data_IF_089102426756
#
_entry.id   IF_089102426756
#
_cell.length_a   1.000
_cell.length_b   1.000
_cell.length_c   1.000
_cell.angle_alpha   90.00
_cell.angle_beta   90.00
_cell.angle_gamma   90.00
#
_symmetry.space_group_name_H-M   'P 1'
#
loop_
_entity.id
_entity.type
_entity.pdbx_description
1 polymer ?
#
# COMPACT_ATOMS: atom_id res chain seq x y z
N UNK A 1 -43.16 -1.10 -1.31
CA UNK A 1 -41.33 -1.66 -0.82
C UNK A 1 -40.29 -0.77 -1.52
N UNK A 2 -39.35 -0.99 -0.15
CA UNK A 2 -38.92 0.35 -0.02
C UNK A 2 -37.27 -0.64 -0.75
N UNK A 3 -36.44 -0.50 -1.49
CA UNK A 3 -35.72 -0.54 -2.29
C UNK A 3 -34.68 -0.30 -1.19
N UNK A 4 -34.25 -1.89 -0.77
CA UNK A 4 -32.77 -1.53 0.67
C UNK A 4 -31.64 -1.02 -0.51
N UNK A 5 -31.56 0.51 -0.06
CA UNK A 5 -30.16 1.19 -1.08
C UNK A 5 -28.69 0.15 -0.25
N UNK A 6 -28.69 -0.65 -1.09
CA UNK A 6 -27.21 -1.28 -1.27
C UNK A 6 -26.33 0.07 -0.24
N UNK A 7 -25.82 -0.71 0.77
CA UNK A 7 -24.51 0.36 1.72
C UNK A 7 -23.63 0.13 0.57
N UNK A 8 -22.93 1.53 0.66
CA UNK A 8 -21.86 1.70 -0.47
C UNK A 8 -21.07 0.59 0.51
N UNK A 9 -19.88 0.60 -0.22
CA UNK A 9 -18.95 -0.57 0.34
C UNK A 9 -17.71 -0.05 0.95
N UNK A 10 -17.81 0.25 2.31
CA UNK A 10 -16.97 1.13 2.81
C UNK A 10 -15.77 0.33 3.30
N UNK A 11 -14.42 0.63 2.50
CA UNK A 11 -13.24 0.55 2.52
C UNK A 11 -12.11 1.18 3.19
N UNK A 12 -12.61 0.66 4.78
CA UNK A 12 -12.55 0.73 5.61
C UNK A 12 -11.14 0.26 6.42
N UNK A 13 -10.46 -0.77 5.92
CA UNK A 13 -9.24 -0.99 6.58
C UNK A 13 -8.06 -1.08 5.20
N UNK A 14 -6.66 -0.39 5.83
CA UNK A 14 -5.93 -0.24 4.71
C UNK A 14 -4.26 -0.08 5.83
N UNK A 15 -3.63 0.63 4.89
CA UNK A 15 -2.43 0.89 5.17
C UNK A 15 -2.00 2.01 4.04
N UNK A 16 -1.09 3.06 5.33
CA UNK A 16 -0.42 4.44 4.26
C UNK A 16 0.91 4.38 4.65
N UNK A 17 1.62 4.20 3.85
CA UNK A 17 3.43 4.84 4.14
C UNK A 17 3.55 6.14 3.63
N UNK A 18 3.66 6.83 4.50
CA UNK A 18 4.40 8.03 4.12
C UNK A 18 5.47 8.97 4.23
N UNK A 19 5.60 9.10 3.05
CA UNK A 19 7.02 10.39 2.92
C UNK A 19 6.75 11.79 2.89
N UNK A 20 7.54 12.01 3.62
CA UNK A 20 7.09 13.63 4.03
C UNK A 20 8.63 14.55 3.07
N UNK A 21 8.23 15.19 2.18
CA UNK A 21 9.50 16.23 1.76
C UNK A 21 9.82 17.43 1.90
N UNK A 22 10.43 17.99 3.06
CA UNK A 22 10.96 19.04 3.05
C UNK A 22 11.27 19.62 2.86
N UNK A 23 11.96 21.24 2.56
CA UNK A 23 13.66 21.53 1.62
C UNK A 23 14.54 21.39 2.87
N UNK A 24 14.47 20.62 3.81
CA UNK A 24 15.85 20.41 4.57
C UNK A 24 16.60 18.71 4.55
N UNK A 25 15.55 17.90 4.85
CA UNK A 25 15.83 16.33 4.57
C UNK A 25 14.37 15.54 4.26
N UNK A 26 14.53 14.61 3.65
CA UNK A 26 13.17 13.55 3.14
C UNK A 26 13.67 12.51 3.66
N UNK A 27 13.72 11.95 4.60
CA UNK A 27 14.16 10.49 5.22
C UNK A 27 13.44 9.47 5.62
N UNK A 28 12.78 9.35 6.42
CA UNK A 28 11.62 8.67 6.89
C UNK A 28 10.16 8.32 6.15
N UNK A 29 9.92 7.00 6.01
CA UNK A 29 8.71 6.50 5.59
C UNK A 29 7.86 6.37 7.14
N UNK A 30 6.55 6.96 7.42
CA UNK A 30 5.81 6.42 8.29
C UNK A 30 4.95 5.57 8.11
N UNK A 31 4.90 4.60 9.02
CA UNK A 31 3.44 3.49 8.78
C UNK A 31 2.27 4.11 9.67
N UNK A 32 0.89 4.16 9.24
CA UNK A 32 -0.28 4.61 9.41
C UNK A 32 -1.82 4.37 8.77
N UNK A 33 -2.79 4.06 9.67
CA UNK A 33 -3.99 3.39 8.91
C UNK A 33 -4.18 4.51 8.03
N UNK A 34 -5.46 3.75 6.87
CA UNK A 34 -5.94 4.68 5.95
C UNK A 34 -6.68 5.52 6.73
N UNK A 35 -7.35 5.05 7.71
CA UNK A 35 -8.42 5.48 8.29
C UNK A 35 -8.63 6.92 8.99
N UNK A 36 -9.26 7.58 9.12
CA UNK A 36 -9.77 9.27 9.78
C UNK A 36 -8.75 9.92 10.17
N UNK A 37 -7.06 9.63 9.92
CA UNK A 37 -6.16 10.51 10.62
C UNK A 37 -5.15 10.90 9.55
N UNK A 38 -5.41 10.85 8.62
CA UNK A 38 -4.83 10.94 7.16
C UNK A 38 -5.26 12.80 7.33
N UNK A 39 -4.54 13.57 7.73
CA UNK A 39 -4.44 15.01 7.91
C UNK A 39 -4.58 16.12 6.44
N UNK A 40 -3.80 15.26 4.97
CA UNK A 40 -3.92 15.91 4.08
C UNK A 40 -4.78 15.76 2.76
N UNK A 41 -5.69 14.47 3.27
CA UNK A 41 -6.45 14.04 2.30
C UNK A 41 -7.24 12.46 2.80
N UNK A 42 -8.36 12.90 2.22
CA UNK A 42 -9.74 11.46 2.44
C UNK A 42 -9.76 10.61 1.45
N UNK A 43 -9.46 9.38 0.96
CA UNK A 43 -9.83 8.42 0.11
C UNK A 43 -11.09 7.82 0.22
N UNK A 44 -12.21 7.64 -0.96
CA UNK A 44 -13.26 6.83 -1.07
C UNK A 44 -13.05 6.55 -2.18
N UNK A 45 -14.20 5.51 -2.58
CA UNK A 45 -14.24 4.95 -3.85
C UNK A 45 -16.08 5.01 -4.11
N UNK A 46 -16.51 5.12 -4.92
CA UNK A 46 -17.57 5.62 -5.40
C UNK A 46 -17.77 5.47 -6.96
N UNK A 47 -18.97 4.98 -7.32
CA UNK A 47 -19.14 4.65 -8.78
C UNK A 47 -18.13 3.65 -9.39
N UNK A 48 -17.13 2.77 -8.97
CA UNK A 48 -16.36 2.34 -9.77
C UNK A 48 -14.64 3.50 -9.95
N UNK A 49 -14.71 4.31 -8.95
CA UNK A 49 -13.99 5.51 -9.07
C UNK A 49 -13.36 5.81 -8.02
N UNK A 50 -12.23 6.40 -7.81
CA UNK A 50 -11.35 6.35 -6.24
C UNK A 50 -11.37 8.22 -6.60
N UNK A 51 -12.00 8.45 -5.41
CA UNK A 51 -12.20 9.90 -4.98
C UNK A 51 -10.78 10.12 -4.11
N UNK A 52 -10.35 11.15 -4.13
CA UNK A 52 -8.87 12.25 -3.41
C UNK A 52 -9.71 13.20 -2.97
N UNK A 53 -10.02 13.64 -1.71
CA UNK A 53 -10.63 14.66 -1.71
C UNK A 53 -9.59 15.03 -0.75
N UNK A 54 -8.81 16.32 -1.04
CA UNK A 54 -7.72 17.06 -0.21
C UNK A 54 -8.78 17.94 1.11
N UNK A 55 -7.85 17.70 2.34
CA UNK A 55 -8.11 18.06 3.56
C UNK A 55 -7.67 19.64 3.22
N UNK A 56 -8.63 20.72 3.52
CA UNK A 56 -8.48 22.27 3.18
C UNK A 56 -7.10 22.36 4.92
N UNK A 57 -6.70 23.62 4.87
CA UNK A 57 -5.91 23.96 5.64
C UNK A 57 -6.92 24.77 6.97
N UNK A 58 -6.47 24.57 7.79
CA UNK A 58 -7.27 25.27 8.72
C UNK A 58 -6.46 26.30 9.15
N UNK A 59 -5.38 27.08 8.63
CA UNK A 59 -4.74 27.98 9.32
C UNK A 59 -5.20 29.81 9.73
N UNK A 60 -5.88 30.04 8.84
CA UNK A 60 -6.60 31.56 8.61
C UNK A 60 -5.97 32.28 7.91
N UNK A 61 -4.80 31.89 7.20
CA UNK A 61 -4.48 32.79 5.95
C UNK A 61 -4.74 32.74 4.66
N UNK A 62 -5.30 32.93 3.97
CA UNK A 62 -6.25 33.11 2.33
C UNK A 62 -5.02 32.11 2.14
N UNK A 63 -3.94 32.61 1.39
CA UNK A 63 -2.67 32.21 0.92
C UNK A 63 -1.88 30.74 1.11
N UNK A 64 -2.45 30.23 2.06
CA UNK A 64 -2.24 28.90 2.89
C UNK A 64 -2.87 27.93 1.85
N UNK A 65 -2.53 26.57 1.35
CA UNK A 65 -3.19 25.91 0.76
C UNK A 65 -2.65 24.83 0.32
N UNK A 66 -3.60 23.57 0.03
CA UNK A 66 -2.95 22.50 -0.09
C UNK A 66 -3.66 21.72 -1.53
N UNK A 67 -3.09 20.42 -2.02
CA UNK A 67 -3.86 20.73 -3.12
C UNK A 67 -3.03 19.33 -3.91
N UNK A 68 -3.57 18.79 -4.60
CA UNK A 68 -3.46 17.13 -5.27
C UNK A 68 -2.42 17.71 -6.02
N UNK A 69 -1.13 16.68 -5.82
CA UNK A 69 -0.20 16.82 -7.03
C UNK A 69 -0.21 16.06 -8.29
N UNK A 70 -0.47 14.76 -7.84
CA UNK A 70 -0.28 13.76 -8.68
C UNK A 70 -1.19 12.27 -8.05
N UNK A 71 -1.63 11.41 -8.30
CA UNK A 71 -2.95 9.99 -8.60
C UNK A 71 -1.82 8.90 -8.96
N UNK A 72 -1.42 7.88 -8.58
CA UNK A 72 -1.31 6.70 -9.62
C UNK A 72 -2.11 5.67 -8.97
N UNK A 73 -3.22 5.19 -8.74
CA UNK A 73 -4.04 4.51 -7.90
C UNK A 73 -4.69 3.44 -8.63
N UNK A 74 -4.30 2.02 -8.53
CA UNK A 74 -4.74 0.96 -8.85
C UNK A 74 -6.19 0.66 -8.32
N UNK A 75 -6.92 0.04 -9.06
CA UNK A 75 -8.28 -0.63 -8.39
C UNK A 75 -7.93 -2.02 -8.88
N UNK A 76 -8.39 -2.59 -7.31
CA UNK A 76 -8.38 -3.72 -7.62
C UNK A 76 -9.79 -4.22 -7.67
N UNK A 77 -9.71 -5.66 -8.46
CA UNK A 77 -10.90 -6.07 -9.02
C UNK A 77 -11.38 -7.45 -8.33
N UNK A 78 -12.41 -7.94 -8.38
CA UNK A 78 -12.61 -9.62 -8.29
C UNK A 78 -13.00 -10.16 -9.75
N UNK A 79 -13.14 -11.18 -9.92
CA UNK A 79 -13.39 -12.11 -10.90
C UNK A 79 -14.30 -11.38 -12.07
N UNK A 80 -15.68 -11.14 -10.95
CA UNK A 80 -16.78 -10.26 -11.67
C UNK A 80 -17.15 -9.41 -11.91
N UNK A 81 -15.77 -8.44 -11.69
CA UNK A 81 -15.25 -6.94 -12.54
C UNK A 81 -15.56 -5.79 -11.23
N UNK A 82 -15.85 -6.49 -9.71
CA UNK A 82 -16.31 -5.64 -9.12
C UNK A 82 -15.21 -5.13 -8.05
N UNK A 83 -15.08 -4.08 -7.76
CA UNK A 83 -14.01 -3.09 -7.07
C UNK A 83 -14.19 -3.82 -5.92
N UNK A 84 -13.10 -4.39 -5.07
CA UNK A 84 -12.76 -4.92 -3.64
C UNK A 84 -11.40 -4.09 -3.18
N UNK A 85 -10.64 -3.32 -3.50
CA UNK A 85 -9.74 -2.43 -3.01
C UNK A 85 -9.23 -1.86 -3.99
N UNK A 86 -8.04 -1.00 -3.15
CA UNK A 86 -7.46 -0.01 -4.28
C UNK A 86 -5.53 -0.01 -3.64
N UNK A 87 -4.58 0.05 -4.65
CA UNK A 87 -3.81 0.69 -4.28
C UNK A 87 -2.94 1.52 -5.24
N UNK A 88 -1.82 2.09 -4.61
CA UNK A 88 -0.45 2.33 -5.16
C UNK A 88 -0.13 4.15 -4.31
N UNK A 89 -0.09 5.19 -5.53
CA UNK A 89 0.65 6.33 -4.48
C UNK A 89 -0.83 7.44 -4.88
N UNK A 90 0.07 8.39 -3.48
CA UNK A 90 -0.98 9.70 -3.78
C UNK A 90 -0.13 11.02 -3.47
N UNK A 91 0.38 11.69 -4.31
CA UNK A 91 0.92 12.63 -4.01
C UNK A 91 0.45 14.69 -3.79
N UNK A 92 0.44 14.63 -2.42
CA UNK A 92 0.10 15.95 -2.34
C UNK A 92 1.26 17.52 -1.78
N UNK A 93 0.79 18.17 -1.91
CA UNK A 93 1.82 19.74 -2.14
C UNK A 93 0.99 20.30 -0.99
N UNK A 94 1.80 20.96 0.20
CA UNK A 94 1.29 21.72 0.79
C UNK A 94 2.26 23.63 1.22
N UNK A 95 1.38 24.78 1.29
CA UNK A 95 1.80 25.97 1.69
C UNK A 95 1.72 26.32 2.32
N UNK A 96 2.21 26.32 3.78
CA UNK A 96 1.70 26.65 4.87
C UNK A 96 2.24 27.77 5.73
N UNK A 97 1.74 28.41 6.11
CA UNK A 97 2.23 29.41 7.33
C UNK A 97 2.47 28.91 8.11
N UNK A 98 3.75 28.66 9.00
CA UNK A 98 4.20 28.18 9.76
C UNK A 98 4.00 28.54 11.08
N UNK A 99 3.24 27.86 12.16
CA UNK A 99 2.81 28.22 13.24
C UNK A 99 3.45 29.40 14.26
N UNK A 100 5.01 29.02 14.17
CA UNK A 100 6.19 29.32 15.10
C UNK A 100 7.39 30.18 14.71
N UNK A 101 7.38 29.93 13.33
CA UNK A 101 8.03 30.90 12.35
C UNK A 101 7.70 31.49 11.56
N UNK A 102 8.49 32.79 11.79
CA UNK A 102 7.88 34.16 10.55
C UNK A 102 7.92 33.68 8.89
N UNK A 103 7.88 32.36 8.55
CA UNK A 103 8.36 32.19 6.77
C UNK A 103 7.12 30.92 7.05
N UNK A 104 7.02 30.64 5.71
CA UNK A 104 6.05 29.82 4.98
C UNK A 104 6.65 28.58 4.89
N UNK A 105 6.31 26.78 5.36
CA UNK A 105 6.71 26.00 4.84
C UNK A 105 6.13 26.01 3.75
N UNK A 106 6.79 24.68 3.01
CA UNK A 106 6.89 24.20 1.40
C UNK A 106 7.00 22.77 1.93
N UNK A 107 5.77 21.48 1.60
CA UNK A 107 6.40 20.63 1.78
C UNK A 107 5.57 19.51 0.54
N UNK A 108 6.25 18.47 0.02
CA UNK A 108 5.74 17.16 -0.82
C UNK A 108 5.45 16.31 0.27
N UNK A 109 3.96 15.50 0.34
CA UNK A 109 3.89 14.71 0.30
C UNK A 109 3.49 13.32 -0.18
N UNK A 110 4.28 12.07 -0.22
CA UNK A 110 3.99 11.09 -1.07
C UNK A 110 3.44 9.90 -0.19
N UNK A 111 2.28 9.25 -0.54
CA UNK A 111 2.17 8.59 0.28
C UNK A 111 1.47 7.26 -0.54
N UNK A 112 2.24 5.99 -0.06
CA UNK A 112 2.15 4.27 -0.68
C UNK A 112 0.42 3.83 -0.04
N UNK A 113 -0.39 3.90 -0.43
CA UNK A 113 -1.86 3.57 0.04
C UNK A 113 -2.36 1.79 -0.06
N UNK A 114 -2.54 0.90 0.35
CA UNK A 114 -3.45 -0.09 0.09
C UNK A 114 -4.61 0.13 1.13
N UNK A 115 -5.76 -0.24 0.46
CA UNK A 115 -7.19 -0.65 0.97
C UNK A 115 -8.08 -1.60 0.41
N UNK A 116 -8.45 -2.05 1.22
CA UNK A 116 -9.53 -3.37 0.83
C UNK A 116 -10.63 -3.50 1.48
N UNK A 117 -11.63 -4.08 1.36
CA UNK A 117 -12.81 -4.25 2.41
C UNK A 117 -12.46 -5.67 3.35
N UNK A 118 -12.53 -5.18 4.40
CA UNK A 118 -12.57 -6.25 5.81
C UNK A 118 -12.71 -7.15 5.50
N UNK A 119 -14.29 -6.90 5.27
CA UNK A 119 -15.48 -8.03 5.19
C UNK A 119 -15.09 -9.12 3.91
N UNK A 120 -14.22 -8.72 3.39
CA UNK A 120 -14.00 -9.38 1.86
C UNK A 120 -12.42 -10.68 1.96
N UNK A 121 -11.81 -10.45 3.14
CA UNK A 121 -10.68 -10.78 3.66
C UNK A 121 -11.29 -12.82 4.05
N UNK A 122 -10.46 -12.92 3.67
CA UNK A 122 -10.41 -14.18 3.54
C UNK A 122 -9.25 -16.02 2.65
N UNK A 123 -9.14 -16.30 3.60
CA UNK A 123 -8.37 -17.73 3.62
C UNK A 123 -8.80 -18.45 2.27
N UNK A 124 -7.84 -18.56 1.12
CA UNK A 124 -7.87 -18.99 -0.30
C UNK A 124 -8.40 -20.65 -0.12
N UNK A 125 -9.49 -21.10 -0.48
CA UNK A 125 -9.58 -22.46 -0.75
C UNK A 125 -9.31 -23.29 -1.42
N UNK A 126 -8.20 -22.82 -2.51
CA UNK A 126 -7.29 -23.93 -3.38
C UNK A 126 -6.24 -22.86 -3.38
N UNK A 127 -5.04 -23.84 -3.85
CA UNK A 127 -3.63 -23.33 -4.05
C UNK A 127 -4.02 -22.27 -5.51
N UNK A 128 -2.87 -21.61 -5.34
CA UNK A 128 -2.63 -21.05 -6.55
C UNK A 128 -1.47 -19.91 -6.72
N UNK A 129 -1.37 -19.35 -7.77
CA UNK A 129 -0.70 -18.52 -7.58
C UNK A 129 -1.15 -17.38 -8.46
N UNK A 130 -0.41 -16.28 -7.68
CA UNK A 130 -1.01 -14.63 -7.54
C UNK A 130 0.34 -13.85 -8.47
N UNK A 131 -0.15 -13.04 -9.44
CA UNK A 131 0.95 -12.35 -9.98
C UNK A 131 -0.05 -10.68 -9.71
N UNK A 132 1.48 -9.86 -9.60
CA UNK A 132 1.07 -7.90 -9.53
C UNK A 132 1.84 -7.27 -9.42
N UNK A 133 1.62 -5.85 -9.06
CA UNK A 133 2.87 -4.95 -8.79
C UNK A 133 2.78 -4.33 -7.43
N UNK A 134 4.11 -3.85 -7.37
CA UNK A 134 4.39 -3.48 -6.21
C UNK A 134 4.90 -2.02 -6.39
N UNK A 135 4.27 -0.68 -6.27
CA UNK A 135 4.67 0.76 -5.79
C UNK A 135 5.57 0.84 -4.43
N UNK A 136 6.62 1.13 -4.22
CA UNK A 136 7.51 1.39 -3.60
C UNK A 136 8.43 2.61 -3.58
N UNK A 137 9.06 2.98 -2.46
CA UNK A 137 10.25 3.93 -2.58
C UNK A 137 11.55 2.65 -2.12
N UNK A 138 12.25 3.61 -2.59
CA UNK A 138 13.88 2.59 -2.27
C UNK A 138 14.96 3.87 -2.23
N UNK A 139 15.58 3.52 -1.37
CA UNK A 139 16.83 5.03 -0.55
C UNK A 139 16.72 6.28 -1.56
N UNK A 140 15.58 7.02 -0.88
CA UNK A 140 15.19 8.07 -1.16
C UNK A 140 14.71 8.22 -2.90
N UNK A 141 14.25 7.15 -3.78
CA UNK A 141 13.63 7.16 -5.07
C UNK A 141 12.19 6.60 -5.25
N UNK A 142 11.51 7.36 -4.61
CA UNK A 142 9.99 7.93 -4.56
C UNK A 142 9.61 6.43 -6.14
N UNK A 143 8.38 6.64 -6.22
CA UNK A 143 7.40 6.37 -7.00
C UNK A 143 7.91 4.92 -8.07
N UNK A 144 8.89 3.98 -7.61
CA UNK A 144 8.98 2.98 -8.42
C UNK A 144 7.73 1.77 -8.59
N UNK A 145 8.10 1.16 -9.43
CA UNK A 145 7.78 -0.24 -9.67
C UNK A 145 8.51 -1.32 -9.85
N UNK A 146 8.06 -2.69 -9.16
CA UNK A 146 8.61 -3.97 -9.03
C UNK A 146 7.01 -4.79 -9.50
N UNK A 147 7.29 -6.12 -10.07
CA UNK A 147 6.05 -7.18 -9.89
C UNK A 147 6.34 -8.29 -8.76
N UNK A 148 5.36 -8.37 -8.67
CA UNK A 148 4.80 -9.64 -7.32
C UNK A 148 4.73 -10.81 -8.31
N UNK A 149 5.06 -12.02 -7.23
CA UNK A 149 4.42 -13.14 -7.85
C UNK A 149 4.33 -14.13 -6.98
N UNK A 150 2.93 -14.12 -6.20
CA UNK A 150 3.53 -14.94 -5.01
C UNK A 150 2.55 -16.39 -5.15
N UNK A 151 2.90 -17.19 -4.11
CA UNK A 151 2.12 -18.52 -4.23
C UNK A 151 1.71 -19.08 -3.34
N UNK A 152 -0.09 -19.30 -3.09
CA UNK A 152 -0.55 -19.81 -1.77
C UNK A 152 -0.71 -21.58 -1.91
N UNK A 153 0.01 -22.23 -0.89
CA UNK A 153 -0.50 -23.45 -0.84
C UNK A 153 -0.52 -24.24 0.77
N UNK A 154 -0.84 -25.34 0.95
CA UNK A 154 -0.79 -25.51 2.59
C UNK A 154 -1.05 -24.48 3.63
N UNK A 155 -1.66 -23.15 3.17
CA UNK A 155 -1.97 -22.37 4.23
C UNK A 155 -0.47 -21.72 4.50
N UNK A 156 0.24 -21.74 3.43
CA UNK A 156 1.23 -20.74 3.61
C UNK A 156 1.37 -20.08 2.13
N UNK A 157 2.19 -19.03 2.62
CA UNK A 157 2.76 -17.93 0.83
C UNK A 157 4.37 -18.35 1.24
N UNK A 158 4.02 -17.91 -0.63
CA UNK A 158 5.43 -17.83 -0.79
C UNK A 158 5.87 -17.04 -1.90
N UNK A 159 7.12 -16.24 -2.18
CA UNK A 159 7.13 -15.88 -3.85
C UNK A 159 7.97 -14.52 -3.56
N UNK A 160 8.56 -14.09 -4.70
CA UNK A 160 9.23 -13.10 -5.20
C UNK A 160 8.81 -11.91 -5.20
N UNK A 161 10.05 -10.90 -5.13
CA UNK A 161 9.21 -9.19 -5.92
C UNK A 161 10.57 -9.21 -6.28
N UNK A 162 10.64 -8.40 -7.51
CA UNK A 162 11.55 -8.28 -8.63
C UNK A 162 11.59 -7.08 -9.18
N UNK A 163 12.18 -6.06 -9.09
CA UNK A 163 12.27 -4.77 -9.08
C UNK A 163 12.57 -4.82 -10.76
N UNK A 164 12.09 -4.25 -11.63
CA UNK A 164 11.91 -3.78 -12.99
C UNK A 164 13.03 -3.39 -13.70
N UNK A 165 12.92 -1.80 -12.74
CA UNK A 165 14.21 -0.81 -13.05
C UNK A 165 15.49 -0.71 -12.05
N UNK A 166 15.21 -1.26 -10.80
CA UNK A 166 16.19 -1.87 -9.84
C UNK A 166 16.11 -3.09 -9.61
N UNK A 167 17.33 -3.85 -10.03
CA UNK A 167 17.52 -5.32 -9.85
C UNK A 167 17.74 -5.15 -8.32
N UNK A 168 18.64 -4.68 -7.67
CA UNK A 168 18.96 -4.78 -6.15
C UNK A 168 17.57 -4.60 -5.03
N UNK A 169 16.53 -4.34 -5.81
CA UNK A 169 15.38 -4.20 -5.04
C UNK A 169 14.93 -5.61 -5.46
N UNK A 170 15.39 -6.64 -5.67
CA UNK A 170 14.86 -7.92 -5.59
C UNK A 170 14.97 -8.97 -4.38
N UNK A 171 13.65 -9.27 -3.90
CA UNK A 171 13.61 -9.94 -2.47
C UNK A 171 12.66 -11.41 -3.09
N UNK A 172 12.53 -12.15 -1.83
CA UNK A 172 11.75 -13.71 -1.83
C UNK A 172 11.35 -13.81 -0.61
N UNK A 173 10.42 -14.57 -0.34
CA UNK A 173 9.83 -14.77 1.06
C UNK A 173 10.70 -15.77 1.58
N UNK A 174 11.36 -15.95 2.66
CA UNK A 174 12.35 -16.15 3.75
C UNK A 174 11.44 -17.98 4.15
N UNK A 175 11.47 -18.33 3.79
CA UNK A 175 10.77 -19.71 4.13
C UNK A 175 10.97 -20.71 5.07
N UNK A 176 12.50 -20.06 5.86
CA UNK A 176 12.72 -20.64 7.02
C UNK A 176 12.28 -20.16 8.39
N UNK A 177 11.62 -18.95 8.14
CA UNK A 177 10.77 -18.61 8.83
C UNK A 177 9.51 -18.44 9.17
N UNK A 178 8.46 -17.71 9.43
CA UNK A 178 7.29 -17.50 9.67
C UNK A 178 6.68 -17.42 8.35
N UNK A 179 5.78 -17.99 7.71
CA UNK A 179 4.80 -17.56 6.60
C UNK A 179 3.80 -18.53 6.53
N UNK A 180 2.93 -18.70 7.55
CA UNK A 180 1.75 -19.18 7.20
C UNK A 180 0.52 -18.14 7.04
N UNK A 181 -0.31 -18.90 6.51
CA UNK A 181 -1.44 -17.98 6.35
C UNK A 181 -2.87 -17.80 7.24
N UNK A 182 -2.84 -16.86 8.06
CA UNK A 182 -4.30 -16.93 8.98
C UNK A 182 -5.33 -17.50 8.90
N UNK A 183 -6.05 -17.93 9.50
CA UNK A 183 -7.84 -17.86 9.07
C UNK A 183 -8.41 -17.27 8.47
N UNK A 184 -8.39 -15.88 9.05
CA UNK A 184 -9.35 -14.96 7.89
C UNK A 184 -8.49 -14.57 7.13
N UNK A 185 -7.02 -14.79 6.35
CA UNK A 185 -6.19 -14.86 4.93
C UNK A 185 -5.41 -13.73 5.41
N UNK A 186 -5.06 -13.39 6.52
CA UNK A 186 -4.08 -12.43 6.68
C UNK A 186 -2.35 -13.18 6.91
N UNK A 187 -1.28 -12.97 6.38
CA UNK A 187 -0.41 -13.19 6.28
C UNK A 187 0.69 -11.73 6.91
N UNK A 188 1.64 -12.62 7.44
CA UNK A 188 3.20 -11.67 7.64
C UNK A 188 4.48 -12.97 7.45
N UNK A 189 5.13 -12.20 6.71
CA UNK A 189 6.51 -12.91 6.30
C UNK A 189 7.75 -12.08 6.04
N UNK A 190 8.78 -12.90 6.61
CA UNK A 190 10.42 -11.86 6.42
C UNK A 190 10.36 -12.03 4.74
N UNK A 191 11.38 -11.41 4.45
CA UNK A 191 12.18 -11.02 3.42
C UNK A 191 13.38 -10.69 3.02
N UNK A 192 14.26 -11.99 2.34
CA UNK A 192 15.23 -12.04 2.28
C UNK A 192 15.92 -11.46 0.72
N UNK A 193 17.12 -10.81 0.54
CA UNK A 193 17.68 -10.79 -0.88
C UNK A 193 17.20 -11.99 -1.64
N UNK A 194 17.24 -11.78 -2.97
CA UNK A 194 16.50 -12.59 -3.99
C UNK A 194 17.69 -13.02 -5.12
N UNK A 195 19.18 -12.32 -5.09
CA UNK A 195 19.99 -12.23 -5.66
C UNK A 195 21.15 -13.22 -5.52
N UNK A 196 21.38 -13.17 -4.20
CA UNK A 196 22.14 -14.60 -3.46
C UNK A 196 21.61 -15.87 -3.09
N UNK A 197 21.73 -16.95 -3.48
CA UNK A 197 21.13 -17.76 -3.39
C UNK A 197 21.03 -18.22 -1.92
N UNK A 198 22.04 -17.86 -0.74
CA UNK A 198 22.21 -18.61 0.41
C UNK A 198 22.49 -16.88 1.06
N UNK A 199 21.33 -15.68 0.70
CA UNK A 199 21.24 -14.72 1.62
C UNK A 199 20.31 -15.18 2.49
N UNK A 200 20.92 -14.95 3.60
CA UNK A 200 20.25 -15.07 5.48
C UNK A 200 20.03 -13.63 6.03
N UNK A 201 20.61 -12.71 5.91
CA UNK A 201 20.14 -11.58 6.14
C UNK A 201 18.76 -11.36 5.64
N UNK A 202 18.04 -10.68 6.78
CA UNK A 202 16.75 -10.19 6.63
C UNK A 202 16.57 -8.72 6.34
N UNK A 203 15.72 -8.02 4.98
CA UNK A 203 15.53 -7.10 4.83
C UNK A 203 14.23 -6.23 5.10
N UNK A 204 13.71 -6.92 5.40
CA UNK A 204 12.46 -6.60 5.61
C UNK A 204 11.09 -7.34 5.73
N UNK A 205 9.92 -6.85 5.64
CA UNK A 205 8.87 -7.90 5.89
C UNK A 205 7.92 -7.30 4.80
N UNK A 206 7.02 -8.49 4.33
CA UNK A 206 5.81 -8.23 3.54
C UNK A 206 4.54 -8.85 4.76
N UNK A 207 3.74 -7.78 4.50
CA UNK A 207 2.18 -7.84 5.38
C UNK A 207 1.07 -7.74 4.64
N UNK A 208 0.54 -8.28 4.34
CA UNK A 208 -1.03 -8.70 3.24
C UNK A 208 -2.11 -9.67 3.84
N UNK A 209 -2.85 -9.84 3.06
CA UNK A 209 -4.34 -10.61 3.12
C UNK A 209 -5.17 -10.84 1.97
N UNK A 210 -5.44 -12.36 1.87
CA UNK A 210 -6.20 -12.40 0.32
C UNK A 210 -7.66 -12.33 0.82
N UNK A 211 -7.60 -11.68 -0.38
CA UNK A 211 -9.50 -11.16 -0.35
C UNK A 211 -9.77 -11.60 -1.55
N UNK A 212 -11.92 -11.45 -2.02
CA UNK A 212 -12.43 -11.63 -2.59
C UNK A 212 -13.15 -13.00 -2.15
N UNK A 213 -14.05 -13.51 -3.18
CA UNK A 213 -14.95 -14.96 -2.46
C UNK A 213 -14.57 -16.01 -2.33
N UNK A 214 -13.37 -15.90 -2.75
CA UNK A 214 -12.18 -17.74 -2.91
C UNK A 214 -11.11 -17.17 -2.89
N UNK A 215 -10.27 -16.08 -2.49
CA UNK A 215 -9.26 -15.11 -2.05
C UNK A 215 -8.78 -15.29 -3.25
N UNK A 216 -9.38 -15.08 -4.15
CA UNK A 216 -8.38 -14.87 -5.34
C UNK A 216 -7.68 -13.48 -5.44
N UNK A 217 -7.48 -12.57 -4.77
CA UNK A 217 -7.07 -11.20 -4.95
C UNK A 217 -6.03 -11.09 -3.79
N UNK A 218 -4.89 -10.37 -3.91
CA UNK A 218 -4.29 -10.48 -2.43
C UNK A 218 -3.47 -9.03 -2.38
N UNK A 219 -3.59 -8.52 -2.09
CA UNK A 219 -2.80 -7.03 -1.27
C UNK A 219 -2.51 -6.72 -0.19
N UNK A 220 -1.63 -6.34 0.37
CA UNK A 220 -0.88 -5.49 1.52
C UNK A 220 0.14 -4.32 0.95
N UNK A 221 1.59 -4.66 1.94
CA UNK A 221 2.39 -3.52 2.09
C UNK A 221 3.56 -4.24 2.64
N UNK A 222 4.81 -3.59 2.21
CA UNK A 222 6.41 -4.10 2.65
C UNK A 222 7.07 -2.92 2.57
N UNK A 223 7.90 -3.38 3.87
CA UNK A 223 8.90 -2.30 4.62
C UNK A 223 10.25 -2.80 5.14
N UNK A 224 10.80 -2.25 4.89
CA UNK A 224 12.31 -2.16 5.47
C UNK A 224 12.53 -3.07 6.86
N UNK A 225 13.28 -3.46 7.18
CA UNK A 225 13.46 -4.24 8.43
C UNK A 225 13.34 -2.84 10.24
N UNK A 226 14.54 -2.22 9.61
CA UNK A 226 15.21 -1.39 10.91
C UNK A 226 15.15 -0.48 10.99
N UNK A 227 15.15 0.52 9.35
CA UNK A 227 16.06 2.06 9.21
C UNK A 227 14.69 2.84 8.00
N UNK A 228 13.29 1.98 7.91
CA UNK A 228 12.56 2.99 7.09
C UNK A 228 13.02 3.21 5.51
N UNK A 229 14.24 2.69 5.23
CA UNK A 229 14.90 2.79 3.83
C UNK A 229 14.05 2.67 2.62
N UNK A 230 13.63 1.86 2.58
CA UNK A 230 12.16 1.25 1.48
C UNK A 230 11.21 0.90 2.53
N UNK A 231 9.40 1.44 1.96
CA UNK A 231 8.61 0.77 1.45
C UNK A 231 7.69 1.03 0.60
N UNK A 232 6.70 0.13 0.28
CA UNK A 232 5.77 0.23 -0.89
C UNK A 232 4.28 -1.00 -0.14
N UNK A 233 3.23 -0.76 -1.26
CA UNK A 233 2.53 -1.43 -1.57
C UNK A 233 1.96 -1.85 -2.47
N UNK A 234 1.48 -3.29 -2.54
CA UNK A 234 1.02 -4.17 -3.67
C UNK A 234 -0.01 -4.61 -3.95
N UNK A 235 -0.26 -4.90 -5.01
CA UNK A 235 -1.76 -5.59 -5.28
C UNK A 235 -1.24 -6.65 -6.51
N UNK A 236 -2.55 -7.88 -6.18
CA UNK A 236 -2.25 -9.04 -7.24
C UNK A 236 -3.77 -9.75 -7.27
N UNK A 237 -3.30 -10.88 -8.71
CA UNK A 237 -5.06 -11.27 -8.60
C UNK A 237 -3.80 -12.85 -8.87
N UNK A 238 -5.41 -13.77 -8.56
CA UNK A 238 -4.87 -15.41 -8.65
C UNK A 238 -4.79 -15.40 -10.50
N UNK A 239 -3.83 -15.72 -11.00
CA UNK A 239 -4.15 -16.73 -12.61
C UNK A 239 -4.65 -18.35 -12.61
N UNK A 240 -5.40 -18.03 -13.32
CA UNK A 240 -6.28 -19.37 -14.17
C UNK A 240 -5.30 -20.65 -14.69
#
# INVERSE_FOLDING_TARGET
MSEKTRSEPQYTEGTVLTRTIDDVDSGLLYKSNVQNNNDAYILSMKDDEIIVDIVPLNTGDPADYRKLAARNLNIIRDKEGKAVGFYGLVETYTWETARNLSGKARYGRMDYVVATNGEDKRLPSVAGNYNGKVFYDHNQAPGKEADISLRYEDNKVTGTITGRDNPEFSLKIDTREYHEVEKDGSFLAALVGNKKPNDKEMHGYIDGGFYGKDGEIVAGYVRSRDDDSWGGVFGGERQE
#
